data_IF_645623216057
#
_entry.id   IF_645623216057
#
_cell.length_a   1.000
_cell.length_b   1.000
_cell.length_c   1.000
_cell.angle_alpha   90.00
_cell.angle_beta   90.00
_cell.angle_gamma   90.00
#
_symmetry.space_group_name_H-M   'P 1'
#
loop_
_entity.id
_entity.type
_entity.pdbx_description
1 polymer ?
#
# COMPACT_ATOMS: atom_id res chain seq x y z
N UNK A 1 -9.39 -19.95 -16.35
CA UNK A 1 -10.39 -19.33 -15.77
C UNK A 1 -10.04 -19.51 -13.94
N UNK A 2 -9.53 -20.45 -13.42
CA UNK A 2 -9.19 -20.83 -12.16
C UNK A 2 -8.03 -19.76 -11.97
N UNK A 3 -6.65 -19.44 -12.64
CA UNK A 3 -5.78 -18.70 -12.94
C UNK A 3 -6.37 -16.63 -12.47
N UNK A 4 -7.19 -16.77 -13.26
CA UNK A 4 -7.94 -15.80 -13.47
C UNK A 4 -8.67 -14.93 -12.41
N UNK A 5 -9.53 -15.78 -11.60
CA UNK A 5 -10.00 -15.95 -10.33
C UNK A 5 -8.65 -16.00 -9.24
N UNK A 6 -8.01 -16.38 -9.15
CA UNK A 6 -6.73 -16.45 -8.48
C UNK A 6 -6.08 -14.84 -8.70
N UNK A 7 -6.05 -14.55 -9.74
CA UNK A 7 -4.95 -13.21 -10.37
C UNK A 7 -6.12 -12.11 -9.60
N UNK A 8 -7.35 -12.53 -9.87
CA UNK A 8 -8.41 -10.86 -9.27
C UNK A 8 -8.34 -11.04 -7.76
N UNK A 9 -8.42 -11.96 -6.75
CA UNK A 9 -8.64 -11.88 -5.82
C UNK A 9 -7.22 -11.18 -5.09
N UNK A 10 -6.06 -11.94 -5.51
CA UNK A 10 -5.06 -11.32 -5.41
C UNK A 10 -4.76 -9.66 -5.36
N UNK A 11 -5.10 -9.44 -6.64
CA UNK A 11 -5.03 -8.25 -7.30
C UNK A 11 -5.85 -7.06 -6.73
N UNK A 12 -7.25 -7.64 -6.13
CA UNK A 12 -8.22 -6.88 -5.65
C UNK A 12 -7.99 -6.61 -4.09
N UNK A 13 -7.83 -7.99 -3.39
CA UNK A 13 -6.89 -7.79 -1.99
C UNK A 13 -5.95 -6.67 -2.07
N UNK A 14 -4.74 -6.94 -2.63
CA UNK A 14 -3.81 -6.13 -2.52
C UNK A 14 -4.22 -4.14 -2.46
N UNK A 15 -4.95 -3.92 -3.80
CA UNK A 15 -5.43 -3.04 -4.45
C UNK A 15 -6.47 -2.05 -3.27
N UNK A 16 -7.05 -2.97 -2.47
CA UNK A 16 -8.39 -2.56 -1.00
C UNK A 16 -7.53 -2.11 -0.06
N UNK A 17 -6.26 -3.23 0.05
CA UNK A 17 -5.65 -3.30 1.54
C UNK A 17 -4.65 -1.72 0.86
N UNK A 18 -4.15 -1.68 -0.12
CA UNK A 18 -3.69 -0.14 -0.23
C UNK A 18 -4.34 1.01 -0.42
N UNK A 19 -5.47 1.08 -0.96
CA UNK A 19 -6.34 1.99 -0.73
C UNK A 19 -6.59 2.44 0.39
N UNK A 20 -7.05 1.48 1.68
CA UNK A 20 -7.61 1.91 2.66
C UNK A 20 -5.99 2.15 3.65
N UNK A 21 -5.03 1.86 3.03
CA UNK A 21 -4.24 2.93 4.37
C UNK A 21 -3.87 4.05 3.82
N UNK A 22 -4.03 4.56 2.26
CA UNK A 22 -3.89 5.78 1.67
C UNK A 22 -4.92 6.74 2.65
N UNK A 23 -6.58 6.05 2.46
CA UNK A 23 -7.22 6.75 3.25
C UNK A 23 -6.90 6.76 4.73
N UNK A 24 -7.11 5.99 5.37
CA UNK A 24 -6.43 6.24 6.82
C UNK A 24 -4.99 7.12 6.83
N UNK A 25 -4.23 6.97 6.30
CA UNK A 25 -3.06 7.73 6.53
C UNK A 25 -3.83 9.17 5.57
N UNK A 26 -4.34 9.74 4.94
CA UNK A 26 -5.10 10.64 4.69
C UNK A 26 -5.88 11.32 5.67
N UNK A 27 -6.72 10.50 6.42
CA UNK A 27 -7.45 11.72 7.52
C UNK A 27 -6.58 11.00 9.02
N UNK A 28 -5.41 10.26 9.11
CA UNK A 28 -4.73 11.01 10.21
C UNK A 28 -3.86 12.27 10.27
N UNK A 29 -3.17 12.35 8.98
CA UNK A 29 -2.84 13.66 8.44
C UNK A 29 -3.30 14.93 8.84
N UNK A 30 -4.46 15.01 8.35
CA UNK A 30 -5.27 16.08 9.17
C UNK A 30 -5.13 16.02 10.35
N UNK A 31 -5.20 15.37 11.36
CA UNK A 31 -4.83 15.83 13.08
C UNK A 31 -3.05 15.86 13.07
N UNK A 32 -2.12 14.91 12.69
CA UNK A 32 -0.99 15.99 12.75
C UNK A 32 -0.81 17.19 13.11
N UNK A 33 0.25 17.53 13.57
CA UNK A 33 0.57 19.25 14.05
C UNK A 33 1.86 19.09 13.58
N UNK A 34 2.74 18.24 13.75
CA UNK A 34 4.52 17.91 13.71
C UNK A 34 4.74 17.38 12.57
N UNK A 35 5.30 17.26 11.56
CA UNK A 35 6.07 16.24 10.64
C UNK A 35 6.94 17.40 9.96
N UNK A 36 7.98 16.00 9.70
CA UNK A 36 9.15 16.82 8.59
C UNK A 36 8.90 15.95 7.24
N UNK A 37 10.29 16.14 6.68
CA UNK A 37 9.54 15.72 4.76
C UNK A 37 8.43 16.18 4.03
N UNK A 38 8.67 16.37 3.08
CA UNK A 38 8.00 16.85 1.80
C UNK A 38 6.39 16.44 1.91
N UNK A 39 6.06 15.27 2.68
CA UNK A 39 4.66 14.88 2.29
C UNK A 39 4.07 14.81 3.47
N UNK A 40 2.94 14.91 4.21
CA UNK A 40 2.59 14.97 5.38
C UNK A 40 1.27 13.21 5.78
N UNK A 41 1.19 12.93 3.97
CA UNK A 41 0.69 11.59 4.03
C UNK A 41 1.46 10.56 4.26
N UNK A 42 2.68 11.14 2.96
CA UNK A 42 3.55 9.99 3.39
C UNK A 42 4.54 9.82 4.96
N UNK A 43 4.79 10.90 5.07
CA UNK A 43 5.46 11.03 7.05
C UNK A 43 3.92 10.66 7.73
N UNK A 44 2.94 10.47 7.74
CA UNK A 44 1.59 9.64 8.25
C UNK A 44 1.72 8.24 8.17
N UNK A 45 2.11 7.79 6.73
CA UNK A 45 2.14 6.15 6.60
C UNK A 45 3.40 5.65 6.96
N UNK A 46 4.59 6.29 6.55
CA UNK A 46 5.88 5.58 6.95
C UNK A 46 6.30 6.13 7.99
N UNK A 47 6.44 7.05 8.65
CA UNK A 47 7.30 8.04 9.92
C UNK A 47 8.37 8.48 9.36
N UNK A 48 9.34 8.91 10.35
CA UNK A 48 10.73 9.52 10.25
C UNK A 48 11.75 8.31 10.26
N UNK A 49 13.29 8.81 9.96
CA UNK A 49 13.74 7.31 10.20
C UNK A 49 14.07 7.42 11.76
N UNK A 50 14.00 5.96 12.30
CA UNK A 50 14.02 5.86 13.75
C UNK A 50 16.12 5.54 13.79
N UNK A 51 16.29 6.60 14.21
CA UNK A 51 17.62 7.00 14.68
C UNK A 51 18.15 7.57 15.45
N UNK A 52 17.79 7.29 16.79
CA UNK A 52 17.56 7.89 17.97
C UNK A 52 16.33 8.10 19.16
N UNK A 53 16.88 8.16 20.81
CA UNK A 53 15.97 7.45 21.64
C UNK A 53 14.43 8.43 21.91
N UNK A 54 14.15 8.95 21.03
CA UNK A 54 13.07 9.40 21.03
C UNK A 54 11.78 9.10 20.16
N UNK A 55 11.88 7.92 20.68
CA UNK A 55 10.41 6.61 20.17
C UNK A 55 9.22 7.36 20.43
N UNK A 56 8.78 8.30 21.41
CA UNK A 56 7.53 8.48 21.77
C UNK A 56 6.55 9.64 21.10
N UNK A 57 7.41 10.44 20.20
CA UNK A 57 6.92 11.73 19.50
C UNK A 57 6.43 11.52 18.04
N UNK A 58 6.62 10.28 17.39
CA UNK A 58 6.14 9.77 16.07
C UNK A 58 4.76 10.30 15.90
N UNK A 59 4.24 11.11 15.09
CA UNK A 59 2.42 11.27 14.87
C UNK A 59 2.61 10.30 13.42
N UNK A 60 2.73 9.12 13.73
CA UNK A 60 2.85 8.60 12.12
C UNK A 60 1.96 6.90 12.79
N UNK A 61 1.32 6.48 11.40
CA UNK A 61 0.39 5.30 11.48
C UNK A 61 1.58 3.72 11.47
N UNK A 62 2.76 3.82 10.88
CA UNK A 62 3.86 2.55 10.66
C UNK A 62 3.12 1.89 9.60
N UNK A 63 2.34 1.95 9.19
CA UNK A 63 1.71 1.11 7.86
C UNK A 63 2.22 1.24 6.69
N UNK A 64 3.72 1.88 6.69
CA UNK A 64 4.33 1.68 5.37
C UNK A 64 4.68 0.24 4.90
N UNK A 65 4.99 -0.76 5.68
CA UNK A 65 4.91 -2.36 5.20
C UNK A 65 3.91 -2.90 4.74
N UNK A 66 3.18 -2.68 5.45
CA UNK A 66 1.95 -2.85 5.06
C UNK A 66 1.25 -2.37 3.26
N UNK A 67 1.85 -1.03 3.35
CA UNK A 67 1.21 -0.52 1.90
C UNK A 67 2.12 -1.25 1.33
N UNK A 68 3.73 -1.57 1.28
CA UNK A 68 4.41 -2.37 0.66
C UNK A 68 3.68 -3.66 -0.04
N UNK A 69 3.58 -4.43 1.16
CA UNK A 69 2.60 -5.72 0.42
C UNK A 69 1.50 -5.45 -0.10
N UNK A 70 0.42 -5.06 -0.15
CA UNK A 70 -0.37 -4.26 -0.17
C UNK A 70 -0.39 -3.89 -1.92
N UNK A 71 0.93 -2.81 -2.55
CA UNK A 71 1.29 -2.30 -3.98
C UNK A 71 2.12 -3.84 -4.70
N UNK A 72 2.98 -4.87 -3.81
CA UNK A 72 3.14 -5.92 -4.37
C UNK A 72 2.17 -6.99 -4.88
N UNK A 73 0.90 -7.26 -3.98
CA UNK A 73 -0.21 -8.10 -4.39
C UNK A 73 -0.53 -7.39 -5.32
N UNK A 74 -0.90 -6.29 -5.46
CA UNK A 74 -1.56 -5.69 -6.52
C UNK A 74 -0.67 -5.83 -8.12
N UNK A 75 0.42 -5.76 -7.80
CA UNK A 75 1.34 -6.01 -8.87
C UNK A 75 1.31 -7.56 -9.71
N UNK A 76 1.21 -8.35 -8.46
CA UNK A 76 1.78 -10.06 -8.89
C UNK A 76 0.06 -10.14 -9.53
N UNK A 77 -0.83 -10.07 -8.81
CA UNK A 77 -2.40 -10.34 -9.38
C UNK A 77 -2.58 -9.18 -10.61
N UNK A 78 -2.11 -8.13 -10.99
CA UNK A 78 -2.51 -7.23 -12.39
C UNK A 78 -1.45 -8.95 -13.48
N UNK A 79 -0.49 -8.99 -12.70
CA UNK A 79 0.37 -9.80 -13.95
C UNK A 79 -0.17 -11.21 -14.31
N UNK A 80 -0.30 -11.83 -13.24
CA UNK A 80 -1.04 -12.75 -13.48
C UNK A 80 -2.43 -12.72 -14.67
N UNK A 81 -3.18 -12.00 -14.16
CA UNK A 81 -3.82 -11.28 -15.67
C UNK A 81 -3.95 -11.13 -16.70
N UNK A 82 -2.68 -9.96 -16.55
CA UNK A 82 -2.37 -9.99 -17.79
C UNK A 82 -1.39 -11.32 -19.02
N UNK A 83 -1.39 -11.48 -18.48
CA UNK A 83 -0.31 -13.11 -18.96
C UNK A 83 -1.75 -14.20 -19.63
N UNK A 84 -2.73 -14.34 -18.39
CA UNK A 84 -3.85 -14.87 -18.84
C UNK A 84 -4.72 -14.20 -20.03
N UNK A 85 -4.78 -12.68 -19.71
CA UNK A 85 -5.20 -12.44 -20.82
C UNK A 85 -4.43 -12.41 -22.31
N UNK A 86 -3.18 -12.17 -22.72
CA UNK A 86 -2.23 -12.31 -23.44
C UNK A 86 -2.96 -13.60 -24.15
N UNK A 87 -2.17 -14.62 -23.42
CA UNK A 87 -2.93 -16.19 -23.65
C UNK A 87 -4.36 -16.28 -24.70
N UNK A 88 -5.08 -15.62 -23.75
CA UNK A 88 -6.53 -15.73 -24.62
C UNK A 88 -6.59 -14.94 -25.82
N UNK A 89 -5.75 -13.98 -25.89
CA UNK A 89 -6.06 -13.22 -27.45
C UNK A 89 -5.07 -14.11 -28.57
N UNK A 90 -3.62 -15.25 -27.84
CA UNK A 90 -2.84 -15.57 -28.83
C UNK A 90 -3.93 -16.62 -29.25
N UNK A 91 -4.62 -17.54 -28.88
CA UNK A 91 -5.28 -18.43 -29.32
C UNK A 91 -6.54 -18.59 -30.16
#
# INVERSE_FOLDING_TARGET
MKRTIIGGFIMLGGLLVTLAIILSGSIYATSITAWSGKSKLWYAIFGEKQYGEEVEAIQSLFLGFPFIIGVLLTILGLTILGYEYYKTFKQ
#
